data_IF_522628747390
#
_entry.id   IF_522628747390
#
_cell.length_a   1.000
_cell.length_b   1.000
_cell.length_c   1.000
_cell.angle_alpha   90.00
_cell.angle_beta   90.00
_cell.angle_gamma   90.00
#
_symmetry.space_group_name_H-M   'P 1'
#
loop_
_entity.id
_entity.type
_entity.pdbx_description
1 polymer ?
#
# COMPACT_ATOMS: atom_id res chain seq x y z
N UNK A 1 14.06 21.01 25.37
CA UNK A 1 13.70 20.15 24.30
C UNK A 1 12.84 20.10 24.57
N UNK A 2 11.44 20.13 23.43
CA UNK A 2 9.95 20.09 23.37
C UNK A 2 10.34 18.40 23.00
N UNK A 3 9.88 17.65 23.40
CA UNK A 3 9.61 15.75 23.25
C UNK A 3 8.61 16.27 21.79
N UNK A 4 9.18 15.78 21.05
CA UNK A 4 8.15 15.46 19.52
C UNK A 4 7.30 14.69 20.23
N UNK A 5 6.04 14.51 20.09
CA UNK A 5 4.94 13.36 20.19
C UNK A 5 4.55 12.78 18.67
N UNK A 6 5.26 11.60 18.54
CA UNK A 6 5.11 11.16 17.31
C UNK A 6 3.47 10.60 17.04
N UNK A 7 2.84 11.46 16.71
CA UNK A 7 1.15 11.08 16.58
C UNK A 7 1.02 9.87 15.19
N UNK A 8 0.57 8.09 15.95
CA UNK A 8 -0.04 7.76 15.15
C UNK A 8 -1.10 7.59 14.84
N UNK A 9 -1.42 7.99 13.72
CA UNK A 9 -3.04 8.11 12.94
C UNK A 9 -3.20 6.67 12.01
N UNK A 10 -4.09 5.59 12.76
CA UNK A 10 -3.94 4.13 12.00
C UNK A 10 -5.46 4.74 12.26
N UNK A 11 -5.56 3.97 10.58
CA UNK A 11 -6.31 3.77 9.64
C UNK A 11 -6.54 2.53 9.65
N UNK A 12 -7.98 2.22 9.67
CA UNK A 12 -8.17 0.27 9.97
C UNK A 12 -8.34 0.12 8.66
N UNK A 13 -8.58 -1.19 8.82
CA UNK A 13 -8.56 -2.27 7.60
C UNK A 13 -8.84 -1.71 6.24
N UNK A 14 -7.97 -1.65 5.10
CA UNK A 14 -8.28 -1.34 3.85
C UNK A 14 -9.02 -3.10 3.47
N UNK A 15 -10.19 -3.18 3.48
CA UNK A 15 -10.78 -4.46 3.14
C UNK A 15 -11.52 -4.15 1.62
N UNK A 16 -11.21 -5.10 0.77
CA UNK A 16 -11.99 -4.21 -0.87
C UNK A 16 -13.45 -4.96 -0.71
N UNK A 17 -14.33 -5.66 0.38
CA UNK A 17 -15.47 -5.53 0.39
C UNK A 17 -16.46 -4.52 0.55
N UNK A 18 -16.94 -4.29 -0.80
CA UNK A 18 -18.64 -3.43 -0.76
C UNK A 18 -17.15 -2.16 -1.48
N UNK A 19 -16.09 -1.87 -1.92
CA UNK A 19 -15.10 -1.01 -2.37
C UNK A 19 -14.75 -1.13 -3.64
N UNK A 20 -14.25 -2.40 -3.98
CA UNK A 20 -13.68 -3.03 -5.32
C UNK A 20 -14.41 -4.01 -5.79
N UNK A 21 -15.67 -4.26 -6.45
CA UNK A 21 -16.64 -5.20 -6.64
C UNK A 21 -15.76 -6.11 -7.71
N UNK A 22 -15.01 -5.75 -8.62
CA UNK A 22 -13.69 -6.13 -9.79
C UNK A 22 -12.58 -6.83 -9.12
N UNK A 23 -12.40 -6.51 -8.20
CA UNK A 23 -11.21 -7.26 -7.23
C UNK A 23 -12.07 -8.61 -6.56
N UNK A 24 -13.37 -8.47 -6.31
CA UNK A 24 -13.79 -9.55 -5.40
C UNK A 24 -14.26 -10.55 -6.35
N UNK A 25 -14.66 -10.33 -7.83
CA UNK A 25 -14.85 -10.67 -8.83
C UNK A 25 -13.39 -12.18 -9.19
N UNK A 26 -12.58 -11.49 -9.42
CA UNK A 26 -11.23 -11.76 -10.07
C UNK A 26 -10.56 -12.52 -8.28
N UNK A 27 -11.26 -12.50 -7.34
CA UNK A 27 -10.59 -13.26 -6.26
C UNK A 27 -11.59 -14.50 -5.89
N UNK A 28 -12.63 -14.69 -6.32
CA UNK A 28 -14.04 -15.67 -6.36
C UNK A 28 -13.62 -16.37 -7.82
N UNK A 29 -12.98 -15.95 -8.66
CA UNK A 29 -12.91 -17.05 -9.96
C UNK A 29 -11.04 -17.75 -10.10
N UNK A 30 -10.50 -16.68 -9.50
CA UNK A 30 -8.85 -17.08 -9.39
C UNK A 30 -8.34 -18.10 -7.91
N UNK A 31 -8.92 -17.56 -6.97
CA UNK A 31 -8.44 -17.68 -5.73
C UNK A 31 -7.23 -16.54 -5.37
N UNK A 32 -6.83 -16.43 -3.97
CA UNK A 32 -5.89 -15.69 -3.64
C UNK A 32 -4.66 -15.13 -4.46
N UNK A 33 -4.05 -14.54 -4.77
CA UNK A 33 -2.92 -14.15 -5.65
C UNK A 33 -1.99 -12.97 -5.37
N UNK A 34 -0.55 -12.89 -5.60
CA UNK A 34 0.05 -11.35 -5.65
C UNK A 34 -0.51 -10.98 -6.94
N UNK A 35 -0.17 -9.25 -6.73
CA UNK A 35 -0.43 -8.58 -7.63
C UNK A 35 -0.02 -8.64 -8.84
N UNK A 36 1.38 -9.41 -9.08
CA UNK A 36 2.03 -9.31 -10.82
C UNK A 36 0.81 -10.17 -11.52
N UNK A 37 0.03 -11.69 -10.57
CA UNK A 37 -0.68 -12.31 -11.29
C UNK A 37 -1.71 -11.73 -11.74
N UNK A 38 -2.48 -10.95 -10.71
CA UNK A 38 -3.36 -10.41 -11.54
C UNK A 38 -3.77 -9.27 -12.50
N UNK A 39 -2.31 -8.66 -12.46
CA UNK A 39 -1.78 -7.88 -13.60
C UNK A 39 -1.61 -8.42 -14.92
N UNK A 40 -1.79 -9.67 -15.05
CA UNK A 40 -1.32 -10.60 -15.84
C UNK A 40 -2.79 -11.47 -16.43
N UNK A 41 -4.22 -10.65 -16.16
CA UNK A 41 -5.00 -11.15 -16.04
C UNK A 41 -5.96 -10.23 -16.93
N UNK A 42 -6.83 -10.48 -18.26
CA UNK A 42 -7.75 -9.18 -18.23
C UNK A 42 -8.38 -8.43 -17.57
N UNK A 43 -8.15 -7.65 -17.39
CA UNK A 43 -8.79 -6.37 -16.91
C UNK A 43 -8.70 -6.40 -15.21
N UNK A 44 -7.47 -7.29 -14.87
CA UNK A 44 -7.12 -6.98 -13.71
C UNK A 44 -6.31 -5.65 -13.40
N UNK A 45 -5.08 -5.00 -14.41
CA UNK A 45 -4.39 -4.01 -14.05
C UNK A 45 -5.72 -2.83 -13.73
N UNK A 46 -6.68 -2.76 -14.61
CA UNK A 46 -7.44 -1.86 -14.46
C UNK A 46 -8.83 -2.07 -13.28
N UNK A 47 -8.75 -2.88 -12.73
CA UNK A 47 -9.97 -3.35 -11.62
C UNK A 47 -9.11 -3.36 -10.52
N UNK A 48 -7.72 -3.07 -10.02
CA UNK A 48 -6.74 -2.69 -9.17
C UNK A 48 -5.99 -1.35 -9.06
N UNK A 49 -6.05 -0.76 -10.33
CA UNK A 49 -5.65 0.76 -10.60
C UNK A 49 -7.29 1.40 -9.71
N UNK A 50 -8.34 1.11 -10.21
CA UNK A 50 -9.41 1.57 -9.89
C UNK A 50 -9.30 1.37 -8.25
N UNK A 51 -8.98 0.39 -7.44
CA UNK A 51 -9.24 0.12 -6.27
C UNK A 51 -8.35 1.04 -5.55
N UNK A 52 -7.27 0.59 -6.23
CA UNK A 52 -5.59 1.83 -5.77
C UNK A 52 -6.24 3.21 -5.76
N UNK A 53 -7.07 4.14 -6.60
CA UNK A 53 -7.54 5.26 -6.80
C UNK A 53 -8.29 5.46 -5.72
N UNK A 54 -9.71 4.55 -5.53
CA UNK A 54 -10.12 5.23 -4.12
C UNK A 54 -9.74 5.19 -3.08
N UNK A 55 -8.79 3.94 -2.64
CA UNK A 55 -8.57 3.93 -0.98
C UNK A 55 -7.49 5.29 -1.09
N UNK A 56 -7.08 5.73 -2.06
CA UNK A 56 -6.13 7.03 -2.15
C UNK A 56 -6.54 8.54 -1.74
N UNK A 57 -8.09 8.12 -2.59
CA UNK A 57 -9.11 9.57 -2.29
C UNK A 57 -9.59 8.88 -0.71
N UNK A 58 -10.09 8.37 -0.12
CA UNK A 58 -10.72 7.97 1.27
C UNK A 58 -9.40 8.62 2.12
N UNK A 59 -8.16 8.20 1.37
CA UNK A 59 -7.08 8.26 2.69
C UNK A 59 -6.72 10.31 2.45
N UNK A 60 -6.92 10.71 1.82
CA UNK A 60 -6.48 11.59 1.43
C UNK A 60 -6.58 12.62 2.54
N UNK A 61 -7.74 12.92 3.46
CA UNK A 61 -8.01 13.78 4.65
C UNK A 61 -7.26 13.61 5.41
N UNK A 62 -7.35 12.06 5.92
CA UNK A 62 -5.92 11.43 6.48
C UNK A 62 -4.68 11.56 6.62
N UNK A 63 -3.97 11.98 5.33
CA UNK A 63 -3.11 11.63 4.92
C UNK A 63 -2.43 13.53 4.97
N UNK A 64 -3.48 14.38 4.85
CA UNK A 64 -3.09 15.94 4.65
C UNK A 64 -2.82 16.38 6.87
N UNK A 65 -3.71 15.21 7.21
CA UNK A 65 -3.30 15.70 8.91
C UNK A 65 -2.38 14.96 9.31
N UNK A 66 -1.51 13.93 8.99
CA UNK A 66 -0.23 13.78 9.16
C UNK A 66 0.82 14.46 8.67
N UNK A 67 0.36 14.71 7.44
CA UNK A 67 1.38 15.56 6.79
C UNK A 67 1.69 16.88 7.41
N UNK A 68 1.23 17.42 8.30
CA UNK A 68 0.59 18.74 9.54
C UNK A 68 2.07 18.42 9.97
N UNK A 69 2.42 17.52 10.87
CA UNK A 69 4.30 17.33 11.17
C UNK A 69 5.02 16.71 10.62
N UNK A 70 6.01 17.31 10.64
CA UNK A 70 7.32 16.88 9.39
C UNK A 70 7.57 15.55 10.23
N UNK A 71 7.73 14.49 9.14
CA UNK A 71 8.50 12.96 9.95
C UNK A 71 7.54 12.30 10.27
N UNK A 72 6.10 12.12 10.78
CA UNK A 72 4.48 11.48 10.67
C UNK A 72 4.64 10.65 9.44
N UNK A 73 4.27 9.34 9.91
CA UNK A 73 4.16 8.18 8.87
C UNK A 73 2.56 8.21 8.91
N UNK A 74 1.85 7.67 7.72
CA UNK A 74 0.60 7.24 7.65
C UNK A 74 0.77 5.72 7.88
N UNK A 75 0.16 5.05 8.62
CA UNK A 75 0.51 3.62 8.81
C UNK A 75 -0.94 2.89 8.19
N UNK A 76 -1.02 1.86 7.40
CA UNK A 76 -2.50 1.60 6.69
C UNK A 76 -2.20 -0.42 6.71
N UNK A 77 -3.52 -0.63 7.38
CA UNK A 77 -3.30 -2.14 7.42
C UNK A 77 -4.22 -2.64 6.67
N UNK A 78 -3.85 -4.07 6.37
CA UNK A 78 -5.08 -4.87 5.09
C UNK A 78 -4.42 -6.20 4.57
N UNK A 79 -4.83 -6.52 3.78
CA UNK A 79 -4.25 -7.59 2.71
C UNK A 79 -3.75 -7.31 2.07
N UNK A 80 -2.28 -8.14 1.90
CA UNK A 80 -0.86 -7.67 1.04
C UNK A 80 -1.40 -7.35 -0.68
N UNK A 81 -2.24 -7.90 -1.45
CA UNK A 81 -2.33 -7.75 -2.18
C UNK A 81 -3.12 -6.44 -2.55
N UNK A 82 -3.72 -5.76 -1.82
CA UNK A 82 -4.60 -4.34 -1.91
C UNK A 82 -3.58 -3.25 -1.01
N UNK A 83 -2.68 -3.64 -0.21
CA UNK A 83 -2.14 -2.87 0.07
C UNK A 83 -0.46 -2.48 -1.07
N UNK A 84 -0.07 -3.28 -1.81
CA UNK A 84 0.31 -3.44 -3.16
C UNK A 84 -0.29 -2.00 -4.10
N UNK A 85 -1.53 -2.79 -4.23
CA UNK A 85 -2.08 -1.83 -5.28
C UNK A 85 -2.45 -0.23 -4.58
N UNK A 86 -2.70 0.32 -3.55
CA UNK A 86 -2.93 1.10 -3.03
C UNK A 86 -1.50 2.00 -3.15
N UNK A 87 -0.54 1.38 -2.56
CA UNK A 87 1.17 1.57 -2.41
C UNK A 87 1.13 1.93 -4.46
N UNK A 88 0.59 1.23 -5.11
CA UNK A 88 0.82 1.61 -6.51
C UNK A 88 0.63 2.65 -7.30
N UNK A 89 -0.94 2.88 -6.76
CA UNK A 89 -1.60 4.38 -7.41
C UNK A 89 -1.13 5.25 -6.75
N UNK A 90 -0.53 5.37 -5.41
CA UNK A 90 0.64 6.40 -4.57
C UNK A 90 1.59 6.47 -5.19
N UNK A 91 2.93 5.45 -5.54
CA UNK A 91 4.22 5.93 -6.35
C UNK A 91 3.88 6.15 -7.53
N UNK A 92 3.01 6.04 -8.68
CA UNK A 92 2.59 6.14 -9.71
C UNK A 92 2.45 7.89 -9.78
N UNK A 93 1.51 8.46 -8.80
CA UNK A 93 1.15 9.82 -9.00
C UNK A 93 2.43 10.63 -8.00
N UNK A 94 3.44 9.64 -7.60
CA UNK A 94 4.66 10.61 -7.41
C UNK A 94 5.51 10.41 -8.53
N UNK A 95 5.25 10.08 -9.78
CA UNK A 95 6.31 9.86 -10.72
C UNK A 95 7.17 8.91 -10.38
N UNK A 96 7.08 7.82 -9.69
CA UNK A 96 8.22 6.70 -9.28
C UNK A 96 8.08 5.92 -11.45
N UNK A 97 9.79 5.54 -11.40
CA UNK A 97 10.48 4.91 -12.74
C UNK A 97 9.31 3.98 -12.54
N UNK A 98 9.75 3.09 -13.70
CA UNK A 98 9.27 1.61 -14.57
C UNK A 98 9.71 0.81 -13.12
N UNK A 99 11.19 0.42 -13.15
CA UNK A 99 11.66 -0.07 -11.85
C UNK A 99 11.03 -0.42 -10.59
N UNK A 100 10.49 1.14 -10.11
CA UNK A 100 10.45 1.11 -9.02
C UNK A 100 8.63 0.63 -9.01
N UNK A 101 7.82 0.87 -10.24
CA UNK A 101 6.85 0.09 -10.21
C UNK A 101 6.61 -1.56 -10.19
N UNK A 102 7.80 -1.50 -10.92
CA UNK A 102 7.99 -3.63 -11.15
C UNK A 102 8.14 -4.03 -9.64
N UNK A 103 9.28 -3.34 -8.82
CA UNK A 103 9.48 -4.10 -8.16
C UNK A 103 8.35 -4.37 -6.76
N UNK A 104 7.58 -3.03 -6.68
CA UNK A 104 6.11 -2.96 -6.11
C UNK A 104 5.16 -3.92 -6.45
N UNK A 105 5.00 -4.61 -7.77
CA UNK A 105 3.85 -5.29 -8.43
C UNK A 105 4.70 -6.83 -8.53
N UNK A 106 6.08 -7.33 -8.48
CA UNK A 106 6.50 -8.22 -8.39
C UNK A 106 6.62 -8.65 -6.98
N UNK A 107 6.59 -7.50 -6.06
CA UNK A 107 6.86 -7.91 -4.70
C UNK A 107 5.04 -8.60 -4.01
N UNK A 108 5.64 -9.85 -3.05
CA UNK A 108 4.58 -10.57 -2.78
C UNK A 108 5.12 -10.40 -1.13
N UNK A 109 3.91 -9.33 -0.34
CA UNK A 109 4.19 -9.56 0.81
C UNK A 109 3.63 -10.68 1.71
N UNK A 110 4.25 -11.24 2.84
CA UNK A 110 3.70 -12.58 3.57
C UNK A 110 2.94 -12.09 4.58
N UNK A 111 2.67 -12.69 5.74
CA UNK A 111 2.16 -12.67 7.08
C UNK A 111 2.98 -11.49 7.76
N UNK A 112 2.88 -9.88 8.66
CA UNK A 112 3.26 -8.85 9.01
C UNK A 112 4.52 -8.69 8.64
N UNK A 113 4.55 -8.62 7.02
CA UNK A 113 5.14 -7.93 6.30
C UNK A 113 4.43 -6.30 5.86
N UNK A 114 5.29 -5.64 5.07
CA UNK A 114 4.85 -4.18 4.66
C UNK A 114 5.96 -3.57 3.65
N UNK A 115 5.34 -2.21 3.07
CA UNK A 115 6.43 -1.72 2.87
C UNK A 115 6.26 -0.58 3.21
N UNK A 116 7.44 0.19 3.34
CA UNK A 116 7.84 1.92 2.80
C UNK A 116 7.67 2.62 2.26
N UNK A 117 6.96 3.75 1.45
CA UNK A 117 6.85 4.06 0.29
C UNK A 117 7.64 5.46 0.86
N UNK A 118 8.19 6.06 0.64
CA UNK A 118 9.02 7.62 0.65
C UNK A 118 8.90 8.20 -0.52
N UNK A 119 9.08 9.70 -0.46
CA UNK A 119 9.67 10.17 -1.36
C UNK A 119 10.31 11.29 -1.08
N UNK A 120 11.83 11.22 -1.60
CA UNK A 120 12.70 11.89 -0.95
C UNK A 120 13.42 12.18 -2.56
N UNK A 121 13.94 14.33 -2.76
CA UNK A 121 14.58 14.66 -3.46
C UNK A 121 13.63 14.62 -4.88
N UNK A 122 12.69 14.39 -5.04
CA UNK A 122 12.19 14.31 -6.24
C UNK A 122 12.13 12.72 -6.49
N UNK A 123 12.99 11.98 -5.75
CA UNK A 123 13.13 10.62 -6.30
C UNK A 123 12.02 9.50 -4.75
N UNK A 124 11.10 8.86 -5.52
CA UNK A 124 10.54 7.96 -4.73
C UNK A 124 11.13 6.36 -4.70
N UNK A 125 10.80 5.89 -2.88
CA UNK A 125 11.48 4.56 -3.04
C UNK A 125 10.74 3.84 -2.46
N UNK A 126 10.85 2.51 -2.29
CA UNK A 126 10.27 1.39 -1.65
C UNK A 126 11.10 0.82 -1.42
N UNK A 127 10.61 0.34 0.25
CA UNK A 127 11.11 -0.85 1.46
C UNK A 127 10.13 -2.02 1.41
N UNK A 128 10.53 -3.34 1.48
CA UNK A 128 10.15 -3.91 1.96
C UNK A 128 10.61 -4.07 3.31
N UNK A 129 9.48 -4.30 4.49
CA UNK A 129 9.23 -3.92 5.66
C UNK A 129 9.07 -5.47 6.04
N UNK A 130 9.93 -6.29 7.28
CA UNK A 130 9.17 -7.08 7.33
C UNK A 130 9.42 -7.05 9.27
N UNK A 131 8.23 -7.24 10.12
CA UNK A 131 8.71 -7.40 11.75
C UNK A 131 9.46 -8.53 11.66
N UNK A 132 9.87 -9.04 12.35
CA UNK A 132 11.42 -9.74 12.98
C UNK A 132 10.77 -10.10 13.89
N UNK A 133 10.27 -11.09 14.49
CA UNK A 133 9.98 -11.60 15.75
C UNK A 133 10.68 -10.74 17.03
N UNK A 134 10.82 -9.67 17.77
CA UNK A 134 11.80 -9.53 19.03
C UNK A 134 12.28 -10.43 19.14
N UNK A 135 13.71 -10.33 19.57
CA UNK A 135 14.47 -11.70 20.05
C UNK A 135 14.13 -11.94 21.47
N UNK A 136 12.66 -11.31 22.24
CA UNK A 136 12.32 -11.85 23.49
C UNK A 136 11.13 -12.44 23.22
N UNK A 137 10.39 -13.15 21.81
CA UNK A 137 9.47 -13.88 21.59
C UNK A 137 9.93 -15.22 20.73
N UNK A 138 11.13 -15.55 20.51
CA UNK A 138 11.47 -16.74 19.72
C UNK A 138 11.97 -17.48 20.56
#
# INVERSE_FOLDING_TARGET
TIGMAVGMELVGSLHPAGIAPKCEALFDTHGYAPLAKFHAMEGGEEAFAEYGKIVCKELEATAQRVAMNKGNTLSCFGHAVFLNAAALELIKSWGADADVQKQLIDLDLGEAEGILVEKAGGKCTIKHMSVRPHALWA
#
